data_IF_153520630864
#
_entry.id   IF_153520630864
#
_cell.length_a   1.000
_cell.length_b   1.000
_cell.length_c   1.000
_cell.angle_alpha   90.00
_cell.angle_beta   90.00
_cell.angle_gamma   90.00
#
_symmetry.space_group_name_H-M   'P 1'
#
loop_
_entity.id
_entity.type
_entity.pdbx_description
1 polymer ?
#
# COMPACT_ATOMS: atom_id res chain seq x y z
N UNK A 1 -19.01 -15.31 1.77
CA UNK A 1 -18.61 -15.30 3.38
C UNK A 1 -17.23 -14.86 3.19
N UNK A 2 -16.95 -13.87 3.28
CA UNK A 2 -15.37 -13.83 2.64
C UNK A 2 -14.45 -12.29 2.42
N UNK A 3 -15.01 -11.32 2.46
CA UNK A 3 -15.53 -10.04 2.28
C UNK A 3 -14.86 -9.30 3.57
N UNK A 4 -15.63 -9.54 4.27
CA UNK A 4 -15.60 -9.23 5.90
C UNK A 4 -14.35 -9.81 6.94
N UNK A 5 -14.08 -11.25 6.53
CA UNK A 5 -13.18 -11.27 7.47
C UNK A 5 -11.54 -10.75 6.95
N UNK A 6 -11.69 -10.62 5.62
CA UNK A 6 -10.24 -9.98 5.12
C UNK A 6 -10.24 -8.42 5.42
N UNK A 7 -11.29 -7.70 5.59
CA UNK A 7 -11.32 -6.49 6.46
C UNK A 7 -11.29 -6.07 7.55
N UNK A 8 -11.78 -7.51 8.36
CA UNK A 8 -11.72 -6.83 10.29
C UNK A 8 -10.34 -7.39 10.22
N UNK A 9 -9.69 -8.41 9.65
CA UNK A 9 -8.13 -8.94 9.67
C UNK A 9 -7.33 -7.68 9.75
N UNK A 10 -7.63 -7.65 8.23
CA UNK A 10 -6.65 -5.96 7.64
C UNK A 10 -6.80 -5.01 8.32
N UNK A 11 -8.00 -4.63 9.25
CA UNK A 11 -8.02 -3.33 10.05
C UNK A 11 -6.91 -3.83 11.49
N UNK A 12 -7.49 -4.56 11.52
CA UNK A 12 -6.42 -4.89 13.17
C UNK A 12 -4.97 -4.96 13.23
N UNK A 13 -4.86 -5.37 11.92
CA UNK A 13 -3.09 -5.21 11.52
C UNK A 13 -2.67 -3.44 10.99
N UNK A 14 -3.58 -2.97 11.02
CA UNK A 14 -3.21 -1.47 10.91
C UNK A 14 -3.63 -1.05 11.59
N UNK A 15 -4.16 -1.52 12.96
CA UNK A 15 -4.62 -0.90 14.39
C UNK A 15 -2.87 -1.46 15.34
N UNK A 16 -3.06 -2.24 15.23
CA UNK A 16 -1.89 -3.13 15.47
C UNK A 16 -0.19 -1.86 15.21
N UNK A 17 -0.07 -2.04 14.11
CA UNK A 17 0.91 -1.64 13.86
C UNK A 17 0.93 -0.36 12.29
N UNK A 18 0.42 0.48 12.49
CA UNK A 18 0.09 1.65 11.32
C UNK A 18 1.40 2.03 10.69
N UNK A 19 2.28 1.91 11.28
CA UNK A 19 3.72 2.70 10.64
C UNK A 19 4.55 1.67 9.78
N UNK A 20 3.96 0.28 10.00
CA UNK A 20 4.24 -0.95 9.28
C UNK A 20 3.36 -1.25 8.38
N UNK A 21 2.53 -1.17 8.41
CA UNK A 21 1.30 -1.74 7.32
C UNK A 21 0.53 -0.50 6.83
N UNK A 22 0.65 0.37 7.45
CA UNK A 22 0.05 1.72 6.46
C UNK A 22 1.21 2.57 5.71
N UNK A 23 2.21 2.71 5.81
CA UNK A 23 3.89 3.18 5.51
C UNK A 23 3.75 1.98 3.77
N UNK A 24 5.23 2.82 3.27
CA UNK A 24 5.54 2.65 1.90
C UNK A 24 5.30 1.07 1.60
N UNK A 25 6.02 0.22 2.37
CA UNK A 25 6.51 -1.07 2.08
C UNK A 25 4.99 -1.49 2.68
N UNK A 26 3.83 -1.18 3.26
CA UNK A 26 2.74 -1.52 3.98
C UNK A 26 2.15 -3.09 2.97
N UNK A 27 1.90 -2.81 1.86
CA UNK A 27 1.52 -3.73 0.80
C UNK A 27 2.45 -4.78 1.13
N UNK A 28 3.68 -4.87 0.52
CA UNK A 28 4.38 -6.13 1.08
C UNK A 28 4.50 -6.72 2.69
N UNK A 29 4.13 -5.47 3.61
CA UNK A 29 4.52 -6.15 4.42
C UNK A 29 2.79 -7.23 5.29
N UNK A 30 1.74 -6.51 5.14
CA UNK A 30 0.70 -7.33 4.71
C UNK A 30 0.46 -8.51 4.11
N UNK A 31 0.91 -8.68 2.72
CA UNK A 31 1.24 -9.90 2.40
C UNK A 31 1.58 -11.00 2.89
N UNK A 32 3.16 -10.24 3.53
CA UNK A 32 3.69 -11.53 4.21
C UNK A 32 3.32 -11.98 5.35
N UNK A 33 2.92 -11.36 6.34
CA UNK A 33 2.15 -11.06 7.60
C UNK A 33 0.98 -12.11 7.21
N UNK A 34 -0.12 -12.42 6.62
CA UNK A 34 -1.11 -12.99 6.02
C UNK A 34 -0.72 -14.30 5.91
N UNK A 35 0.18 -14.17 4.46
CA UNK A 35 0.90 -15.77 4.69
C UNK A 35 1.64 -16.68 5.46
N UNK A 36 2.07 -15.53 6.34
CA UNK A 36 2.89 -16.50 7.58
C UNK A 36 1.72 -16.88 8.40
N UNK A 37 0.78 -16.08 8.68
CA UNK A 37 -0.39 -16.67 9.53
C UNK A 37 -1.29 -17.62 9.43
N UNK A 38 -1.65 -17.37 7.72
CA UNK A 38 -2.45 -18.64 7.57
C UNK A 38 -2.13 -19.96 6.37
N UNK A 39 -0.60 -19.83 6.49
CA UNK A 39 -0.35 -20.82 5.99
C UNK A 39 1.56 -20.89 5.92
N UNK A 40 1.26 -21.29 7.63
CA UNK A 40 2.05 -21.42 8.60
C UNK A 40 3.02 -22.91 8.19
N UNK A 41 4.58 -22.93 7.94
CA UNK A 41 5.08 -24.13 7.45
C UNK A 41 5.01 -24.56 6.40
N UNK A 42 4.29 -23.79 5.36
CA UNK A 42 3.92 -24.11 3.81
C UNK A 42 5.49 -22.99 3.36
N UNK A 43 5.67 -23.69 2.31
CA UNK A 43 7.46 -22.86 1.95
C UNK A 43 6.21 -21.77 0.76
N UNK A 44 7.00 -21.22 0.17
CA UNK A 44 7.05 -20.29 -0.52
C UNK A 44 6.37 -20.64 -1.88
N UNK A 45 7.07 -21.67 -2.30
CA UNK A 45 6.67 -22.74 -3.63
C UNK A 45 5.39 -23.74 -3.86
N UNK A 46 5.55 -23.93 -2.79
CA UNK A 46 3.94 -24.77 -2.21
C UNK A 46 2.88 -23.86 -1.94
N UNK A 47 2.97 -22.60 -2.17
CA UNK A 47 1.92 -21.80 -1.72
C UNK A 47 0.67 -21.99 -3.09
N UNK A 48 -0.39 -22.66 -3.10
CA UNK A 48 -1.94 -22.36 -3.94
C UNK A 48 -1.90 -20.99 -4.72
N UNK A 49 -2.59 -20.92 -5.60
CA UNK A 49 -2.82 -19.84 -6.65
C UNK A 49 -3.87 -19.11 -5.78
N UNK A 50 -4.97 -19.83 -4.88
CA UNK A 50 -5.65 -19.48 -4.13
C UNK A 50 -5.00 -18.48 -2.41
N UNK A 51 -4.26 -19.01 -2.24
CA UNK A 51 -3.45 -18.32 -1.00
C UNK A 51 -2.62 -17.10 -1.63
N UNK A 52 -2.08 -17.17 -2.57
CA UNK A 52 -1.51 -16.19 -3.06
C UNK A 52 -2.75 -14.91 -3.75
N UNK A 53 -4.20 -15.27 -4.39
CA UNK A 53 -5.12 -14.33 -4.54
C UNK A 53 -5.72 -14.21 -2.96
N UNK A 54 -5.82 -14.51 -2.16
CA UNK A 54 -6.26 -14.58 -0.90
C UNK A 54 -5.19 -13.19 -0.15
N UNK A 55 -3.67 -13.45 -0.62
CA UNK A 55 -2.83 -12.18 0.00
C UNK A 55 -3.00 -11.36 -0.45
N UNK A 56 -3.11 -11.32 -1.68
CA UNK A 56 -3.24 -9.93 -2.50
C UNK A 56 -4.84 -9.16 -2.31
N UNK A 57 -5.70 -9.94 -2.10
CA UNK A 57 -7.53 -9.57 -1.72
C UNK A 57 -6.77 -8.69 -0.10
N UNK A 58 -6.11 -9.27 0.75
CA UNK A 58 -5.87 -8.51 1.98
C UNK A 58 -5.36 -6.91 1.65
N UNK A 59 -4.12 -7.28 0.29
CA UNK A 59 -3.23 -5.63 0.25
C UNK A 59 -4.32 -4.63 -0.26
N UNK A 60 -5.57 -5.46 -1.08
CA UNK A 60 -6.07 -4.57 -1.48
C UNK A 60 -7.18 -3.83 -0.58
N UNK A 61 -7.79 -4.72 0.35
CA UNK A 61 -8.63 -3.91 1.52
C UNK A 61 -7.94 -2.96 2.25
N UNK A 62 -6.60 -3.63 2.73
CA UNK A 62 -5.58 -2.55 2.90
C UNK A 62 -5.64 -1.26 2.40
N UNK A 63 -5.60 -0.91 1.09
CA UNK A 63 -5.55 0.29 0.35
C UNK A 63 -7.36 1.01 0.75
N UNK A 64 -8.03 -0.05 0.53
CA UNK A 64 -9.34 0.38 0.79
C UNK A 64 -9.32 1.16 2.17
N UNK A 65 -9.05 0.57 2.85
CA UNK A 65 -8.86 1.00 4.88
C UNK A 65 -8.84 2.44 4.54
N UNK A 66 -7.23 2.50 4.05
CA UNK A 66 -6.69 3.52 4.53
C UNK A 66 -7.34 4.93 3.64
N UNK A 67 -8.21 4.75 2.42
CA UNK A 67 -9.26 5.50 2.16
C UNK A 67 -10.22 6.15 3.10
N UNK A 68 -10.57 5.20 4.27
CA UNK A 68 -11.85 5.36 5.34
C UNK A 68 -11.40 5.49 6.41
N UNK A 69 -10.16 5.24 6.80
CA UNK A 69 -9.37 5.86 8.35
C UNK A 69 -7.65 6.13 7.46
N UNK A 70 -7.83 7.34 6.86
CA UNK A 70 -6.34 8.00 6.86
C UNK A 70 -5.37 8.09 8.09
N UNK A 71 -6.10 7.87 9.49
CA UNK A 71 -4.86 7.95 10.48
C UNK A 71 -4.40 6.81 10.85
N UNK A 72 -4.23 5.83 10.11
CA UNK A 72 -3.40 4.85 9.69
C UNK A 72 -2.41 5.12 8.34
N UNK A 73 -2.76 6.01 7.37
CA UNK A 73 -2.13 6.18 6.47
C UNK A 73 -0.61 7.08 6.54
N UNK A 74 0.27 5.72 7.26
CA UNK A 74 1.94 6.82 7.48
C UNK A 74 2.52 7.11 6.47
N UNK A 75 2.33 7.25 4.66
CA UNK A 75 2.55 7.98 3.72
C UNK A 75 2.34 9.19 3.59
N UNK A 76 1.35 9.53 4.71
CA UNK A 76 0.63 10.97 4.08
C UNK A 76 1.59 11.92 5.32
N UNK A 77 0.93 10.93 6.33
CA UNK A 77 1.36 11.92 7.86
C UNK A 77 3.20 12.31 7.51
N UNK A 78 3.71 11.35 7.04
CA UNK A 78 5.50 11.43 6.93
C UNK A 78 6.25 11.65 5.58
N UNK A 79 5.01 12.42 4.12
CA UNK A 79 5.71 13.19 3.46
C UNK A 79 6.71 14.41 3.86
N UNK A 80 7.71 14.43 3.48
CA UNK A 80 7.96 15.78 3.79
C UNK A 80 7.60 17.08 2.92
N UNK A 81 6.86 18.30 4.02
CA UNK A 81 6.26 18.73 3.29
C UNK A 81 7.31 19.63 2.32
N UNK A 82 7.08 19.05 1.34
CA UNK A 82 8.02 20.23 -0.08
C UNK A 82 7.61 20.96 -0.12
N UNK A 83 8.01 22.18 0.51
CA UNK A 83 7.68 23.64 0.28
C UNK A 83 7.87 23.88 -1.51
N UNK A 84 6.55 23.99 -1.53
CA UNK A 84 6.76 24.38 -3.32
C UNK A 84 7.40 25.46 -3.17
N UNK A 85 8.61 25.26 -3.86
CA UNK A 85 9.40 26.90 -4.31
C UNK A 85 8.89 26.72 -5.77
N UNK A 86 8.14 27.80 -5.77
CA UNK A 86 7.58 28.53 -7.06
C UNK A 86 8.25 29.03 -8.18
N UNK A 87 8.18 27.36 -8.97
CA UNK A 87 8.76 27.36 -10.42
C UNK A 87 7.87 28.23 -11.20
N UNK A 88 8.21 29.70 -11.28
CA UNK A 88 7.77 30.93 -12.65
C UNK A 88 8.32 29.54 -13.71
N UNK A 89 7.02 29.95 -14.64
CA UNK A 89 7.20 29.90 -16.14
C UNK A 89 8.23 30.45 -16.59
N UNK A 90 9.31 29.61 -17.14
CA UNK A 90 9.96 29.69 -17.97
C UNK A 90 10.03 29.50 -19.50
N UNK A 91 8.94 30.27 -20.24
CA UNK A 91 8.46 29.88 -21.91
C UNK A 91 9.83 28.97 -22.72
N UNK A 92 9.54 27.96 -23.06
CA UNK A 92 10.81 27.53 -23.99
C UNK A 92 10.85 28.44 -25.46
N UNK A 93 12.02 29.15 -25.42
CA UNK A 93 11.59 29.17 -26.87
C UNK A 93 12.01 28.22 -27.39
N UNK A 94 11.87 27.23 -28.43
CA UNK A 94 11.64 26.81 -29.57
C UNK A 94 12.08 27.74 -30.71
N UNK A 95 13.56 27.65 -30.62
CA UNK A 95 13.91 27.65 -32.75
C UNK A 95 13.23 27.16 -33.62
N UNK A 96 11.92 27.64 -33.86
CA UNK A 96 11.84 26.55 -35.17
C UNK A 96 12.08 27.47 -36.38
N UNK A 97 13.32 27.46 -37.11
CA UNK A 97 13.65 27.94 -38.32
C UNK A 97 15.14 27.22 -38.51
N UNK A 98 14.56 25.96 -39.55
CA UNK A 98 15.43 25.48 -40.58
C UNK A 98 14.86 24.05 -41.74
N UNK A 99 14.20 24.84 -42.57
CA UNK A 99 14.49 23.81 -43.86
C UNK A 99 13.64 24.76 -44.90
#
# INVERSE_FOLDING_TARGET
MTKDIYREWTLKKLEENPKLFGGDKGNPAVIKQYLREMHKGTKVEDLTLEAISQSVSVSRMKNKLLEVYPEYDYRVIHKPHTTQCDNERTPTLFDDDVA
#
